data_IF_322178696812
#
_entry.id   IF_322178696812
#
_cell.length_a   1.000
_cell.length_b   1.000
_cell.length_c   1.000
_cell.angle_alpha   90.00
_cell.angle_beta   90.00
_cell.angle_gamma   90.00
#
_symmetry.space_group_name_H-M   'P 1'
#
loop_
_entity.id
_entity.type
_entity.pdbx_description
1 polymer ?
#
# COMPACT_ATOMS: atom_id res chain seq x y z
N UNK A 1 29.27 -1.65 4.60
CA UNK A 1 28.41 -0.84 3.96
C UNK A 1 28.35 0.30 3.10
N UNK A 2 28.02 0.57 1.52
CA UNK A 2 28.76 1.80 0.72
C UNK A 2 26.88 2.02 0.66
N UNK A 3 26.84 3.36 0.15
CA UNK A 3 25.74 4.10 0.21
C UNK A 3 25.87 5.26 -0.91
N UNK A 4 25.65 5.20 -1.95
CA UNK A 4 25.95 6.29 -2.99
C UNK A 4 24.61 6.98 -3.57
N UNK A 5 24.92 7.71 -4.54
CA UNK A 5 23.98 8.67 -5.37
C UNK A 5 24.42 8.23 -6.76
N UNK A 6 24.35 6.98 -7.72
CA UNK A 6 25.05 7.28 -8.87
C UNK A 6 24.49 8.08 -9.58
N UNK A 7 23.56 8.58 -9.54
CA UNK A 7 22.85 9.79 -10.60
C UNK A 7 23.13 11.17 -9.94
N UNK A 8 23.64 11.11 -9.04
CA UNK A 8 23.94 12.58 -8.18
C UNK A 8 23.12 13.26 -7.89
N UNK A 9 21.81 13.10 -7.57
CA UNK A 9 20.61 13.78 -6.96
C UNK A 9 20.12 13.35 -5.55
N UNK A 10 21.13 12.95 -5.02
CA UNK A 10 21.17 12.51 -3.77
C UNK A 10 22.89 12.17 -3.32
N UNK A 11 23.43 12.73 -3.37
CA UNK A 11 24.64 12.30 -3.49
C UNK A 11 25.55 12.92 -2.21
N UNK A 12 24.94 14.56 -1.80
CA UNK A 12 25.56 15.17 -0.61
C UNK A 12 24.92 14.40 0.58
N UNK A 13 23.54 14.06 0.41
CA UNK A 13 22.65 13.04 1.62
C UNK A 13 23.64 11.60 1.67
N UNK A 14 23.70 10.99 0.63
CA UNK A 14 24.34 9.82 0.66
C UNK A 14 25.94 9.12 1.40
N UNK A 15 26.77 10.64 0.60
CA UNK A 15 27.88 10.70 1.62
C UNK A 15 27.80 11.24 3.34
N UNK A 16 26.87 11.33 3.63
CA UNK A 16 27.02 11.12 5.10
C UNK A 16 26.37 10.01 5.90
N UNK A 17 25.96 9.07 4.91
CA UNK A 17 25.85 7.63 5.11
C UNK A 17 26.35 6.79 4.70
N UNK A 18 27.72 6.87 3.85
CA UNK A 18 28.75 5.99 2.98
C UNK A 18 29.67 5.39 4.63
N UNK A 19 29.63 4.02 4.69
CA UNK A 19 30.35 3.41 5.44
C UNK A 19 29.63 3.47 7.17
N UNK A 20 28.36 3.97 7.05
CA UNK A 20 27.44 3.90 8.05
C UNK A 20 26.80 2.71 8.28
N UNK A 21 26.07 2.29 9.31
CA UNK A 21 25.61 0.88 9.42
C UNK A 21 24.46 0.84 9.58
N UNK A 22 23.55 0.11 8.81
CA UNK A 22 21.94 0.29 8.66
C UNK A 22 21.78 -0.44 9.66
N UNK A 23 20.65 0.14 10.53
CA UNK A 23 20.31 -0.56 11.96
C UNK A 23 18.82 -1.42 11.52
N UNK A 24 17.82 -0.64 11.16
CA UNK A 24 16.62 -1.05 10.80
C UNK A 24 16.16 -0.26 9.41
N UNK A 25 15.20 -1.30 8.81
CA UNK A 25 13.94 -0.43 7.74
C UNK A 25 12.51 -1.24 8.49
N UNK A 26 12.12 -0.21 8.29
CA UNK A 26 10.35 0.03 8.39
C UNK A 26 9.51 0.72 7.61
N UNK A 27 8.30 0.18 7.18
CA UNK A 27 7.34 0.99 6.53
C UNK A 27 6.23 1.14 7.78
N UNK A 28 5.72 2.78 7.16
CA UNK A 28 4.49 3.26 7.11
C UNK A 28 3.29 3.34 6.29
N UNK A 29 2.96 2.49 5.92
CA UNK A 29 1.67 2.69 4.79
C UNK A 29 2.58 2.70 3.85
N UNK A 30 2.77 3.44 2.74
CA UNK A 30 3.80 3.56 1.65
C UNK A 30 5.17 4.25 1.96
N UNK A 31 5.44 4.35 3.01
CA UNK A 31 6.41 5.32 3.32
C UNK A 31 7.23 4.45 3.71
N UNK A 32 8.65 4.28 3.29
CA UNK A 32 9.84 3.32 3.51
C UNK A 32 10.86 4.11 4.26
N UNK A 33 10.83 4.22 5.33
CA UNK A 33 12.11 4.29 6.15
C UNK A 33 13.59 3.72 6.75
N UNK A 34 14.50 4.16 6.36
CA UNK A 34 15.54 3.20 6.41
C UNK A 34 16.42 3.80 6.97
N UNK A 35 16.86 3.63 8.15
CA UNK A 35 17.94 3.65 9.58
C UNK A 35 19.48 3.17 9.14
N UNK A 36 20.06 4.16 9.71
CA UNK A 36 21.63 4.28 9.61
C UNK A 36 21.66 4.61 10.92
N UNK A 37 23.19 4.31 11.31
CA UNK A 37 23.64 5.44 12.46
C UNK A 37 23.62 6.64 12.36
N UNK A 38 24.18 7.19 10.95
CA UNK A 38 24.35 8.51 10.42
C UNK A 38 23.02 9.44 10.63
N UNK A 39 21.62 8.33 9.98
CA UNK A 39 20.52 9.31 10.27
C UNK A 39 19.47 8.45 9.01
N UNK A 40 18.29 8.86 8.78
CA UNK A 40 17.23 8.13 8.18
C UNK A 40 16.87 8.42 7.13
N UNK A 41 17.04 7.44 6.36
CA UNK A 41 16.37 7.94 4.67
C UNK A 41 14.69 7.19 4.53
N UNK A 42 14.30 8.66 4.22
CA UNK A 42 12.71 8.13 3.77
C UNK A 42 12.44 8.44 2.44
N UNK A 43 11.81 7.18 1.81
CA UNK A 43 11.26 6.49 0.77
C UNK A 43 10.29 6.51 0.67
N UNK A 44 9.90 7.06 -1.11
CA UNK A 44 8.13 7.05 -1.68
C UNK A 44 8.26 6.75 -2.72
N UNK A 45 8.09 5.55 -2.94
CA UNK A 45 8.12 5.15 -4.45
C UNK A 45 7.05 5.53 -5.35
N UNK A 46 5.81 5.97 -4.42
CA UNK A 46 4.81 6.96 -6.01
C UNK A 46 4.59 5.28 -6.96
N UNK A 47 3.96 5.85 -7.42
CA UNK A 47 3.45 5.12 -9.05
C UNK A 47 4.49 4.06 -9.97
N UNK A 48 5.76 4.80 -10.41
CA UNK A 48 7.24 3.79 -10.92
C UNK A 48 8.04 3.72 -9.82
N UNK A 49 8.11 3.99 -9.13
CA UNK A 49 9.65 4.14 -8.26
C UNK A 49 9.38 2.38 -7.62
N UNK A 50 11.04 1.77 -7.82
CA UNK A 50 11.37 0.68 -7.40
C UNK A 50 12.54 0.95 -6.72
N UNK A 51 12.83 -0.66 -5.51
CA UNK A 51 13.53 -0.79 -4.60
C UNK A 51 13.99 -2.34 -4.95
N UNK A 52 15.37 -2.27 -6.10
CA UNK A 52 15.24 -3.70 -5.91
C UNK A 52 16.71 -3.94 -5.67
N UNK A 53 16.86 -5.63 -5.01
CA UNK A 53 17.69 -6.10 -4.76
C UNK A 53 18.56 -7.38 -6.06
N UNK A 54 19.76 -7.03 -6.15
CA UNK A 54 20.32 -7.47 -7.19
C UNK A 54 21.78 -7.59 -7.08
N UNK A 55 22.08 -8.97 -7.55
CA UNK A 55 24.04 -8.73 -7.22
C UNK A 55 24.39 -7.69 -7.23
N UNK A 56 25.90 -7.57 -6.73
CA UNK A 56 26.82 -6.55 -6.94
C UNK A 56 27.42 -6.18 -8.09
N UNK A 57 26.67 -5.32 -8.68
CA UNK A 57 27.51 -4.87 -10.13
C UNK A 57 27.23 -3.03 -10.85
N UNK A 58 28.18 -2.96 -11.72
CA UNK A 58 28.42 -1.30 -12.38
C UNK A 58 26.75 -0.91 -12.75
N UNK A 59 26.41 0.32 -11.55
CA UNK A 59 24.61 0.66 -11.42
C UNK A 59 24.74 1.22 -13.19
N UNK A 60 23.25 0.21 -13.58
CA UNK A 60 23.04 0.80 -14.80
C UNK A 60 21.57 1.98 -14.65
N UNK A 61 21.30 2.65 -15.56
CA UNK A 61 20.04 3.49 -15.20
C UNK A 61 20.21 4.72 -14.00
N UNK A 62 19.09 5.24 -14.24
CA UNK A 62 18.85 6.52 -13.39
C UNK A 62 18.96 5.92 -11.71
N UNK A 63 19.61 5.65 -10.96
CA UNK A 63 20.05 4.88 -9.87
C UNK A 63 20.16 6.12 -8.64
N UNK A 64 18.59 6.63 -8.00
CA UNK A 64 18.52 7.61 -7.30
C UNK A 64 19.49 7.16 -6.24
N UNK A 65 19.50 5.88 -5.89
CA UNK A 65 20.12 5.72 -4.30
C UNK A 65 20.80 4.25 -4.41
N UNK A 66 21.91 4.17 -3.90
CA UNK A 66 22.17 2.61 -4.04
C UNK A 66 22.38 2.07 -2.23
N UNK A 67 22.08 1.15 -1.93
CA UNK A 67 22.62 0.76 -0.68
C UNK A 67 23.26 -0.49 -0.96
N UNK A 68 24.32 -0.69 -0.97
CA UNK A 68 25.15 -1.97 -1.48
C UNK A 68 26.13 -2.46 0.01
N UNK A 69 26.37 -4.00 -0.08
CA UNK A 69 27.51 -4.81 0.46
C UNK A 69 28.29 -5.29 -0.64
N UNK A 70 29.36 -5.96 -0.17
CA UNK A 70 30.07 -6.56 -1.31
C UNK A 70 29.70 -7.51 -1.92
N UNK A 71 28.42 -8.07 -2.08
CA UNK A 71 27.53 -9.12 -2.97
C UNK A 71 26.52 -8.48 -3.34
N UNK A 72 25.89 -7.55 -2.15
CA UNK A 72 24.01 -7.06 -3.23
C UNK A 72 24.79 -5.63 -3.26
N UNK A 73 23.35 -5.28 -3.84
CA UNK A 73 23.14 -3.61 -4.02
C UNK A 73 21.47 -3.71 -4.08
N UNK A 74 21.08 -2.61 -3.27
CA UNK A 74 19.74 -2.15 -3.29
C UNK A 74 19.66 -0.96 -4.32
N UNK A 75 19.10 -0.69 -4.99
CA UNK A 75 18.62 0.23 -6.31
C UNK A 75 17.18 0.80 -6.15
N UNK A 76 17.52 1.75 -5.50
CA UNK A 76 16.14 3.12 -5.68
C UNK A 76 15.86 3.87 -6.97
N UNK A 77 15.44 3.42 -7.71
CA UNK A 77 15.24 4.01 -8.94
C UNK A 77 13.56 4.71 -8.63
N UNK A 78 13.44 6.69 -9.88
CA UNK A 78 12.14 6.91 -9.76
C UNK A 78 11.38 7.50 -9.17
N UNK A 79 12.20 7.25 -7.52
CA UNK A 79 10.90 7.29 -6.41
C UNK A 79 10.46 8.85 -6.69
N UNK A 80 9.06 8.79 -5.73
CA UNK A 80 8.67 9.91 -5.78
C UNK A 80 9.23 10.77 -4.72
N UNK A 81 9.67 10.35 -3.54
CA UNK A 81 10.50 10.96 -2.58
C UNK A 81 11.81 10.01 -1.93
N UNK A 82 12.97 10.38 -1.54
CA UNK A 82 14.34 10.28 -1.49
C UNK A 82 14.80 11.38 -0.58
N UNK A 83 14.82 11.22 0.86
CA UNK A 83 15.74 12.39 1.58
C UNK A 83 15.84 11.96 3.16
N UNK A 84 16.98 12.36 3.33
CA UNK A 84 17.53 12.51 4.64
C UNK A 84 17.06 13.14 5.59
N UNK A 85 16.44 12.53 6.54
CA UNK A 85 15.48 13.10 7.45
C UNK A 85 15.70 13.06 8.76
N UNK A 86 15.36 13.76 9.93
CA UNK A 86 15.74 14.03 11.02
C UNK A 86 14.75 13.09 12.05
N UNK A 87 14.98 12.48 13.01
CA UNK A 87 13.69 11.81 14.05
C UNK A 87 12.02 12.52 14.41
N UNK A 88 12.75 14.06 14.53
CA UNK A 88 11.83 14.93 13.99
C UNK A 88 10.49 14.97 12.93
N UNK A 89 11.64 14.78 11.90
CA UNK A 89 11.01 15.20 10.79
C UNK A 89 9.98 13.77 10.24
N UNK A 90 10.68 12.37 10.83
CA UNK A 90 10.01 11.23 11.03
C UNK A 90 8.98 11.20 11.44
N UNK A 91 8.85 11.35 12.82
CA UNK A 91 7.73 11.47 13.91
C UNK A 91 6.49 12.23 13.17
N UNK A 92 6.75 13.49 12.37
CA UNK A 92 5.92 14.61 11.97
C UNK A 92 5.47 13.40 10.50
N UNK A 93 5.95 13.35 9.72
CA UNK A 93 5.87 11.93 8.53
C UNK A 93 4.79 11.20 8.92
N UNK A 94 5.07 10.10 10.52
CA UNK A 94 4.28 9.11 10.01
C UNK A 94 3.31 9.50 11.18
N UNK A 95 3.36 10.83 11.99
CA UNK A 95 1.68 11.52 12.65
C UNK A 95 0.96 12.13 11.76
N UNK A 96 0.68 12.03 10.77
CA UNK A 96 0.42 12.30 9.81
C UNK A 96 -0.43 11.10 8.68
N UNK A 97 0.04 10.00 8.97
CA UNK A 97 -0.47 8.97 8.59
C UNK A 97 -1.66 8.29 9.08
N UNK A 98 -2.62 7.59 8.30
CA UNK A 98 -3.42 7.09 9.35
C UNK A 98 -3.09 5.60 9.17
N UNK A 99 -4.20 4.75 10.40
CA UNK A 99 -3.92 3.14 10.73
C UNK A 99 -3.31 2.95 9.41
N UNK A 100 -2.31 1.52 9.64
CA UNK A 100 -1.30 0.83 8.54
C UNK A 100 -2.22 -0.81 9.18
N UNK A 101 -2.64 -1.32 7.97
CA UNK A 101 -3.31 -2.50 8.02
C UNK A 101 -2.36 -3.55 8.38
N UNK A 102 -0.98 -3.10 7.58
CA UNK A 102 0.20 -4.52 8.20
C UNK A 102 1.08 -4.28 9.16
N UNK A 103 0.46 -2.74 10.12
CA UNK A 103 0.86 -2.57 11.22
C UNK A 103 -0.08 -3.49 12.42
N UNK A 104 0.70 -4.55 13.77
CA UNK A 104 -0.04 -4.93 14.82
C UNK A 104 -0.73 -4.25 14.89
N UNK A 105 -1.80 -4.14 15.64
CA UNK A 105 -2.56 -2.88 16.36
C UNK A 105 -2.64 -3.85 17.86
N UNK A 106 -2.11 -2.54 18.81
CA UNK A 106 -1.82 -2.57 20.22
C UNK A 106 -0.75 -4.01 20.30
N UNK A 107 -0.71 -4.93 21.36
CA UNK A 107 0.35 -5.64 21.44
C UNK A 107 1.49 -5.61 22.62
N UNK A 108 0.87 -3.83 23.11
CA UNK A 108 2.13 -3.54 24.71
C UNK A 108 3.51 -3.05 23.87
N UNK A 109 3.77 -2.73 22.26
CA UNK A 109 4.68 -2.00 21.82
C UNK A 109 4.22 -0.36 21.54
N UNK A 110 4.80 0.65 21.44
CA UNK A 110 4.74 2.03 21.29
C UNK A 110 3.96 2.27 19.83
N UNK A 111 4.36 1.18 19.17
CA UNK A 111 3.99 1.48 17.47
C UNK A 111 2.60 0.72 17.35
N UNK A 112 2.56 -0.32 18.05
CA UNK A 112 1.18 -1.11 17.94
C UNK A 112 0.16 -0.52 19.31
N UNK A 113 0.59 0.10 19.95
CA UNK A 113 -0.36 1.14 21.16
C UNK A 113 -0.94 2.23 19.63
N UNK A 114 -0.07 2.93 18.71
CA UNK A 114 0.16 4.05 18.24
C UNK A 114 -1.02 3.09 17.27
N UNK A 115 -0.69 2.71 16.71
CA UNK A 115 -2.15 2.15 15.42
C UNK A 115 -3.21 1.83 15.85
N UNK A 116 -2.88 1.43 17.52
CA UNK A 116 -4.74 1.12 17.78
C UNK A 116 -5.62 2.58 17.79
N UNK A 117 -4.94 3.39 18.08
CA UNK A 117 -5.32 4.80 18.24
C UNK A 117 -5.88 5.35 16.95
N UNK A 118 -5.05 5.40 15.97
CA UNK A 118 -5.50 5.38 14.99
C UNK A 118 -6.23 4.80 14.09
N UNK A 119 -6.61 3.56 14.56
CA UNK A 119 -7.83 2.53 14.39
C UNK A 119 -9.35 3.31 14.42
N UNK A 120 -9.12 3.40 15.79
CA UNK A 120 -10.13 4.27 16.50
C UNK A 120 -10.50 5.65 15.49
N UNK A 121 -9.38 6.57 15.52
CA UNK A 121 -9.85 7.50 14.91
C UNK A 121 -10.48 7.68 13.51
N UNK A 122 -9.87 6.41 12.87
CA UNK A 122 -9.92 6.08 11.49
C UNK A 122 -11.70 5.76 11.39
N UNK A 123 -11.73 4.60 12.47
CA UNK A 123 -13.10 4.32 12.30
C UNK A 123 -14.50 5.07 12.73
N UNK A 124 -13.60 5.87 14.08
CA UNK A 124 -14.95 7.21 14.21
C UNK A 124 -15.25 8.58 13.40
N UNK A 125 -13.87 8.18 12.43
CA UNK A 125 -13.67 9.60 11.46
C UNK A 125 -15.22 8.78 10.21
N UNK A 126 -14.90 7.48 9.86
CA UNK A 126 -15.45 6.86 8.87
C UNK A 126 -16.66 6.91 8.79
N UNK A 127 -17.23 6.97 10.63
CA UNK A 127 -18.92 6.45 11.06
C UNK A 127 -19.53 8.15 11.04
N UNK A 128 -18.91 9.19 10.29
CA UNK A 128 -19.69 10.73 10.76
C UNK A 128 -19.47 11.40 9.24
N UNK A 129 -18.42 10.37 8.64
CA UNK A 129 -18.34 10.78 7.07
C UNK A 129 -19.41 10.62 6.24
N UNK A 130 -19.84 12.03 5.40
CA UNK A 130 -21.31 12.38 4.42
C UNK A 130 -20.10 11.15 3.21
N UNK A 131 -18.76 11.64 3.03
CA UNK A 131 -18.09 11.41 1.76
C UNK A 131 -18.09 9.85 1.85
N UNK A 132 -18.27 9.14 0.33
CA UNK A 132 -18.09 7.76 -0.27
C UNK A 132 -17.19 6.78 0.45
N UNK A 133 -17.34 6.23 1.37
CA UNK A 133 -16.39 4.97 1.42
C UNK A 133 -15.17 4.50 0.83
N UNK A 134 -15.41 4.40 -0.49
CA UNK A 134 -14.55 4.13 -1.12
C UNK A 134 -13.46 5.53 -1.76
N UNK A 135 -13.69 6.45 -1.35
CA UNK A 135 -12.98 7.67 -1.00
C UNK A 135 -12.51 7.60 0.08
N UNK A 136 -12.87 7.15 1.27
CA UNK A 136 -12.26 7.75 2.78
C UNK A 136 -11.11 6.35 2.75
N UNK A 137 -11.51 5.24 2.10
CA UNK A 137 -10.24 4.13 2.61
C UNK A 137 -9.21 4.53 1.31
N UNK A 138 -9.40 5.85 0.76
CA UNK A 138 -7.81 6.27 -0.35
C UNK A 138 -7.31 7.37 0.85
N UNK A 139 -7.74 8.43 1.80
CA UNK A 139 -7.54 8.87 2.29
C UNK A 139 -6.17 8.48 3.21
N UNK A 140 -4.70 8.95 3.15
CA UNK A 140 -3.75 8.55 3.98
C UNK A 140 -3.52 8.73 4.83
N UNK A 141 -4.25 9.94 5.67
CA UNK A 141 -4.56 10.24 6.75
C UNK A 141 -5.18 9.63 7.49
N UNK A 142 -6.49 8.26 7.24
CA UNK A 142 -7.45 7.81 7.73
C UNK A 142 -6.95 6.38 7.66
N UNK A 143 -6.02 6.18 6.51
CA UNK A 143 -5.76 4.65 5.94
C UNK A 143 -4.57 4.36 5.17
N UNK A 144 -3.65 4.41 6.13
CA UNK A 144 -2.25 4.52 5.47
C UNK A 144 -2.25 2.85 4.80
N UNK A 145 -0.95 3.26 3.69
CA UNK A 145 -0.78 1.76 2.50
C UNK A 145 -2.32 1.34 1.91
N UNK A 146 -3.41 1.66 2.21
CA UNK A 146 -4.62 1.30 1.21
C UNK A 146 -4.34 2.30 -0.12
N UNK A 147 -4.44 1.47 -1.16
CA UNK A 147 -4.09 1.65 -2.47
C UNK A 147 -5.68 1.52 -3.60
N UNK A 148 -5.74 1.93 -4.37
CA UNK A 148 -6.96 1.59 -5.36
C UNK A 148 -7.59 0.20 -5.66
N UNK A 149 -6.55 -0.92 -5.76
CA UNK A 149 -6.61 -2.33 -5.91
C UNK A 149 -7.67 -2.93 -4.42
N UNK A 150 -6.64 -2.20 -3.39
CA UNK A 150 -7.03 -3.02 -2.26
C UNK A 150 -8.33 -2.51 -1.25
N UNK A 151 -8.71 -1.06 -1.51
CA UNK A 151 -10.21 -0.55 -1.85
C UNK A 151 -11.64 -0.96 -2.68
N UNK A 152 -11.05 -1.69 -4.08
CA UNK A 152 -11.89 -1.80 -4.60
C UNK A 152 -12.39 -3.30 -4.05
N UNK A 153 -11.47 -3.77 -4.44
CA UNK A 153 -11.31 -5.70 -4.23
C UNK A 153 -11.78 -6.05 -2.27
N UNK A 154 -11.80 -4.85 -1.50
CA UNK A 154 -12.43 -5.23 -0.17
C UNK A 154 -13.60 -4.75 -0.25
N UNK A 155 -13.98 -3.67 -0.79
CA UNK A 155 -15.43 -3.36 -0.88
C UNK A 155 -16.38 -3.94 -1.80
N UNK A 156 -15.85 -5.06 -2.86
CA UNK A 156 -16.59 -5.95 -3.67
C UNK A 156 -16.48 -7.39 -2.87
N UNK A 157 -15.41 -7.87 -2.38
CA UNK A 157 -15.59 -9.09 -1.16
C UNK A 157 -16.39 -8.50 -0.12
N UNK A 158 -17.30 -7.76 0.13
CA UNK A 158 -17.82 -7.56 0.94
C UNK A 158 -19.85 -7.39 0.44
N UNK A 159 -19.43 -6.72 -0.80
CA UNK A 159 -20.69 -6.50 -1.55
C UNK A 159 -21.33 -5.08 -1.02
N UNK A 160 -20.51 -4.02 -0.51
CA UNK A 160 -20.25 -2.93 -0.31
C UNK A 160 -20.44 -2.12 -1.45
N UNK A 161 -21.22 -0.92 -2.04
CA UNK A 161 -21.38 -0.29 -2.80
C UNK A 161 -20.25 1.22 -2.64
N UNK A 162 -19.07 1.16 -3.35
CA UNK A 162 -18.27 2.40 -3.13
C UNK A 162 -18.79 3.67 -2.73
N UNK A 163 -20.27 3.81 -3.32
CA UNK A 163 -20.61 5.64 -3.20
C UNK A 163 -21.11 5.36 -1.88
N UNK A 164 -21.50 4.54 -1.38
CA UNK A 164 -22.14 4.89 0.10
C UNK A 164 -21.51 5.43 0.95
N UNK A 165 -22.37 6.59 2.04
CA UNK A 165 -21.26 7.62 2.49
C UNK A 165 -20.94 6.26 3.84
N UNK A 166 -19.62 7.00 4.39
CA UNK A 166 -19.02 6.55 5.85
C UNK A 166 -20.08 6.20 6.59
N UNK A 167 -20.93 7.41 6.99
CA UNK A 167 -21.69 7.44 8.11
C UNK A 167 -23.04 6.49 7.74
N UNK A 168 -23.16 5.86 6.76
CA UNK A 168 -24.10 4.86 6.36
C UNK A 168 -23.89 3.10 6.65
N UNK A 169 -22.42 3.08 6.82
CA UNK A 169 -21.83 1.93 7.36
C UNK A 169 -21.93 1.80 9.19
N UNK A 170 -22.41 0.78 9.18
CA UNK A 170 -22.75 -0.45 10.51
C UNK A 170 -20.95 -0.22 10.85
N UNK A 171 -20.97 -0.14 12.06
CA UNK A 171 -19.91 -1.10 12.82
C UNK A 171 -19.39 -2.22 12.11
N UNK A 172 -20.41 -3.25 12.23
CA UNK A 172 -20.50 -4.25 11.48
C UNK A 172 -19.67 -4.51 10.28
N UNK A 173 -20.08 -3.35 9.25
CA UNK A 173 -19.07 -3.45 7.69
C UNK A 173 -18.17 -2.65 8.01
N UNK A 174 -17.66 -1.66 8.66
CA UNK A 174 -16.42 -1.34 8.98
C UNK A 174 -15.54 -2.28 9.92
N UNK A 175 -15.89 -3.35 10.71
CA UNK A 175 -15.02 -4.21 11.61
C UNK A 175 -14.44 -5.33 9.93
N UNK A 176 -15.57 -5.47 9.66
CA UNK A 176 -15.41 -6.49 8.33
C UNK A 176 -14.29 -5.74 7.09
N UNK A 177 -14.80 -4.36 6.62
CA UNK A 177 -13.61 -4.20 5.93
C UNK A 177 -12.39 -3.69 6.56
N UNK A 178 -12.51 -3.75 7.41
CA UNK A 178 -10.72 -3.88 7.90
C UNK A 178 -10.50 -4.80 8.40
N UNK A 179 -11.13 -6.32 8.76
CA UNK A 179 -10.50 -7.30 8.73
C UNK A 179 -10.35 -7.87 7.48
N UNK A 180 -11.11 -7.64 6.25
CA UNK A 180 -10.86 -8.19 4.86
C UNK A 180 -9.80 -7.70 4.57
N UNK A 181 -9.31 -6.15 4.68
CA UNK A 181 -8.24 -5.12 4.48
C UNK A 181 -6.70 -5.63 5.14
N UNK A 182 -7.05 -6.45 6.37
CA UNK A 182 -5.53 -6.85 6.94
C UNK A 182 -5.41 -7.80 6.21
N UNK A 183 -6.49 -9.07 6.48
CA UNK A 183 -6.14 -10.17 5.65
C UNK A 183 -5.62 -10.01 4.14
N UNK A 184 -5.99 -9.22 3.42
CA UNK A 184 -5.45 -9.16 2.23
C UNK A 184 -4.17 -8.42 1.85
N UNK A 185 -3.89 -7.61 3.04
CA UNK A 185 -2.58 -7.04 2.36
C UNK A 185 -1.86 -7.93 3.46
N UNK A 186 -1.86 -8.26 4.36
CA UNK A 186 -0.96 -9.19 4.80
C UNK A 186 -0.31 -10.84 3.77
N UNK A 187 -1.35 -10.94 3.43
CA UNK A 187 -1.50 -12.12 2.51
C UNK A 187 -0.29 -11.31 1.48
N UNK A 188 -0.30 -10.18 0.74
CA UNK A 188 -0.17 -9.69 -0.12
C UNK A 188 1.65 -9.63 -0.25
N UNK A 189 2.21 -8.89 1.17
CA UNK A 189 3.04 -8.23 1.51
C UNK A 189 3.68 -9.95 1.61
N UNK A 190 3.46 -11.20 2.23
CA UNK A 190 3.69 -12.43 2.04
C UNK A 190 4.43 -13.21 0.83
N UNK A 191 3.08 -12.96 -0.03
CA UNK A 191 3.10 -13.58 -2.03
C UNK A 191 3.83 -12.71 -2.69
N UNK A 192 3.83 -11.37 -2.18
CA UNK A 192 4.92 -10.53 -2.76
C UNK A 192 4.34 -10.33 -4.10
N UNK A 193 2.96 -10.43 -4.04
CA UNK A 193 1.72 -9.92 -5.04
C UNK A 193 0.63 -9.91 -4.75
N UNK A 194 -0.69 -9.10 -5.27
CA UNK A 194 -2.11 -9.23 -4.74
C UNK A 194 -2.93 -9.63 -5.43
N UNK A 195 -3.34 -10.95 -4.83
CA UNK A 195 -4.28 -11.85 -5.02
C UNK A 195 -5.37 -11.65 -4.13
N UNK A 196 -6.40 -10.92 -4.85
CA UNK A 196 -7.76 -11.03 -3.54
C UNK A 196 -9.27 -11.83 -4.08
N UNK A 197 -9.06 -12.63 -4.72
CA UNK A 197 -9.89 -13.69 -5.42
C UNK A 197 -9.69 -14.43 -4.44
N UNK A 198 -11.27 -15.10 -4.06
CA UNK A 198 -11.19 -16.25 -3.44
C UNK A 198 -11.36 -17.77 -3.86
N UNK A 199 -10.74 -18.62 -3.10
CA UNK A 199 -10.60 -19.86 -3.99
C UNK A 199 -11.69 -20.60 -4.67
N UNK A 200 -12.63 -20.27 -4.49
CA UNK A 200 -13.81 -21.01 -5.26
C UNK A 200 -13.99 -19.84 -6.48
N UNK A 201 -13.39 -18.94 -6.65
CA UNK A 201 -13.31 -18.10 -7.85
C UNK A 201 -12.09 -18.15 -8.53
N UNK A 202 -11.09 -18.58 -8.38
CA UNK A 202 -9.76 -18.81 -8.96
C UNK A 202 -9.93 -19.40 -10.35
N UNK A 203 -8.77 -18.97 -10.95
CA UNK A 203 -9.16 -19.82 -12.33
C UNK A 203 -8.63 -20.65 -12.56
N UNK A 204 -8.09 -21.78 -11.52
CA UNK A 204 -8.47 -23.47 -12.02
C UNK A 204 -9.81 -23.77 -11.20
N UNK A 205 -10.54 -22.83 -10.30
CA UNK A 205 -11.67 -23.37 -9.72
C UNK A 205 -12.90 -23.30 -10.66
N UNK A 206 -12.67 -22.01 -11.49
CA UNK A 206 -14.13 -21.67 -12.62
C UNK A 206 -13.56 -22.30 -13.96
N UNK A 207 -12.27 -22.69 -14.18
CA UNK A 207 -12.06 -23.38 -15.44
C UNK A 207 -12.23 -22.08 -16.71
N UNK A 208 -10.90 -21.08 -15.88
CA UNK A 208 -11.29 -19.74 -17.18
C UNK A 208 -9.50 -19.82 -17.26
N UNK A 209 -8.70 -19.16 -18.30
CA UNK A 209 -7.23 -18.38 -18.01
C UNK A 209 -7.02 -17.74 -16.46
N UNK A 210 -5.82 -17.49 -16.18
CA UNK A 210 -5.26 -16.84 -15.19
C UNK A 210 -5.38 -15.06 -15.94
N UNK A 211 -5.52 -14.23 -15.38
CA UNK A 211 -5.00 -12.53 -14.93
C UNK A 211 -3.66 -12.16 -16.54
N UNK A 212 -4.15 -11.52 -16.99
CA UNK A 212 -2.75 -10.80 -17.47
C UNK A 212 -2.46 -9.26 -17.35
N UNK A 213 -2.09 -9.08 -16.26
CA UNK A 213 -1.69 -7.24 -16.24
C UNK A 213 -0.54 -7.69 -16.11
N UNK A 214 -0.15 -5.87 -15.97
CA UNK A 214 1.46 -5.70 -15.51
C UNK A 214 1.38 -5.42 -14.29
N UNK A 215 0.64 -5.72 -13.45
CA UNK A 215 0.31 -5.48 -11.69
C UNK A 215 0.72 -7.16 -11.49
N UNK A 216 0.48 -7.80 -12.17
CA UNK A 216 -0.20 -9.37 -11.76
C UNK A 216 -1.24 -9.86 -10.93
N UNK A 217 -1.50 -10.72 -10.14
CA UNK A 217 -2.48 -10.73 -9.39
C UNK A 217 -3.81 -11.34 -10.30
N UNK A 218 -4.48 -12.02 -9.13
CA UNK A 218 -6.19 -12.14 -9.76
C UNK A 218 -7.30 -11.52 -8.77
N UNK A 219 -7.76 -10.39 -9.23
CA UNK A 219 -8.43 -9.50 -8.68
C UNK A 219 -10.39 -9.85 -9.38
N UNK A 220 -11.15 -9.19 -8.78
CA UNK A 220 -12.36 -9.31 -9.15
C UNK A 220 -13.02 -8.62 -10.25
N UNK A 221 -12.31 -6.94 -9.96
CA UNK A 221 -12.67 -5.96 -10.31
C UNK A 221 -12.33 -4.92 -10.54
N UNK A 222 -11.16 -4.71 -10.04
CA UNK A 222 -9.96 -3.78 -10.01
C UNK A 222 -9.46 -4.34 -12.00
N UNK A 223 -9.56 -3.03 -12.20
CA UNK A 223 -9.28 -2.47 -14.02
C UNK A 223 -9.57 -4.23 -14.75
N UNK A 224 -11.17 -4.40 -14.40
CA UNK A 224 -11.55 -5.50 -15.43
C UNK A 224 -13.20 -4.79 -15.93
N UNK A 225 -13.14 -3.45 -15.97
CA UNK A 225 -13.97 -2.97 -16.99
C UNK A 225 -14.72 -3.82 -18.25
N UNK A 226 -15.61 -4.13 -17.84
CA UNK A 226 -16.26 -4.42 -19.32
C UNK A 226 -16.67 -5.61 -19.16
N UNK A 227 -15.70 -6.85 -18.46
CA UNK A 227 -15.32 -8.30 -18.26
C UNK A 227 -16.45 -8.30 -17.23
N UNK A 228 -17.04 -9.60 -17.51
CA UNK A 228 -18.05 -10.37 -16.43
C UNK A 228 -17.23 -10.32 -15.16
N UNK A 229 -18.41 -10.10 -13.75
CA UNK A 229 -17.79 -10.12 -12.87
C UNK A 229 -17.29 -11.79 -12.54
N UNK A 230 -16.93 -12.16 -11.51
CA UNK A 230 -16.32 -13.42 -11.46
C UNK A 230 -17.39 -14.26 -10.81
N UNK A 231 -18.26 -13.41 -9.90
CA UNK A 231 -19.89 -13.66 -8.76
C UNK A 231 -20.84 -14.01 -10.15
N UNK A 232 -21.60 -13.08 -10.30
CA UNK A 232 -22.54 -13.13 -11.07
C UNK A 232 -22.66 -13.01 -12.94
N UNK A 233 -21.40 -12.79 -13.31
CA UNK A 233 -21.19 -12.58 -14.98
C UNK A 233 -21.75 -11.01 -15.26
N UNK A 234 -22.43 -10.26 -14.54
CA UNK A 234 -22.58 -8.95 -15.13
C UNK A 234 -21.47 -8.22 -15.22
N UNK A 235 -21.29 -7.49 -16.12
CA UNK A 235 -20.19 -6.56 -16.51
C UNK A 235 -19.56 -5.55 -15.28
N UNK A 236 -18.52 -5.60 -15.12
CA UNK A 236 -17.82 -4.63 -14.20
C UNK A 236 -17.78 -3.40 -14.90
N UNK A 237 -17.98 -1.91 -13.93
CA UNK A 237 -18.15 -0.93 -14.39
C UNK A 237 -17.10 -0.14 -13.91
N UNK A 238 -16.76 1.28 -14.32
CA UNK A 238 -15.83 1.87 -13.70
C UNK A 238 -16.18 3.72 -13.47
N UNK A 239 -15.61 4.47 -12.75
CA UNK A 239 -15.59 5.87 -12.46
C UNK A 239 -14.56 6.18 -12.08
N UNK A 240 -14.83 7.50 -11.37
CA UNK A 240 -13.75 8.32 -11.42
C UNK A 240 -13.92 8.84 -9.53
N UNK A 241 -13.04 8.51 -8.71
CA UNK A 241 -13.70 8.61 -6.87
C UNK A 241 -12.13 8.89 -6.63
N UNK A 242 -12.06 10.62 -5.50
CA UNK A 242 -11.11 10.82 -5.30
C UNK A 242 -9.92 10.99 -6.33
N UNK A 243 -9.83 11.66 -7.70
CA UNK A 243 -9.03 11.75 -8.75
C UNK A 243 -8.17 10.22 -8.90
N UNK A 244 -9.14 9.08 -8.55
CA UNK A 244 -8.63 8.16 -8.97
C UNK A 244 -9.35 6.74 -9.66
N UNK A 245 -9.39 6.18 -10.43
CA UNK A 245 -10.33 4.90 -11.10
C UNK A 245 -10.82 4.30 -10.23
N UNK A 246 -12.33 3.78 -9.97
CA UNK A 246 -12.60 3.04 -9.44
C UNK A 246 -13.50 1.87 -10.41
N UNK A 247 -13.90 1.01 -10.02
CA UNK A 247 -14.22 -0.24 -10.17
C UNK A 247 -15.00 -1.17 -9.43
N UNK A 248 -16.22 -1.21 -9.86
CA UNK A 248 -17.38 -1.89 -9.49
C UNK A 248 -18.17 -2.86 -9.66
N UNK A 249 -18.94 -3.74 -9.14
CA UNK A 249 -20.12 -4.94 -9.92
C UNK A 249 -21.20 -4.16 -9.53
N UNK A 250 -22.21 -3.67 -10.43
CA UNK A 250 -23.92 -3.23 -9.82
C UNK A 250 -24.39 -3.81 -9.16
N UNK A 251 -24.53 -5.14 -9.59
CA UNK A 251 -25.13 -6.35 -9.01
C UNK A 251 -24.92 -7.08 -7.78
N UNK A 252 -22.98 -7.40 -7.69
CA UNK A 252 -22.95 -7.60 -6.16
C UNK A 252 -22.44 -6.78 -5.30
N UNK A 253 -22.53 -5.48 -5.86
CA UNK A 253 -22.12 -4.26 -4.71
C UNK A 253 -23.20 -3.52 -4.57
N UNK A 254 -24.26 -3.71 -4.14
CA UNK A 254 -25.43 -2.75 -4.14
C UNK A 254 -25.95 -2.59 -2.71
N UNK A 255 -25.73 -1.11 -2.66
CA UNK A 255 -26.42 -0.08 -1.64
C UNK A 255 -27.83 -0.92 -1.69
#
# INVERSE_FOLDING_TARGET
MSVVSPQGRFATEASLLDGSVLTDAEAWGKHLFVHFTAGTVHIHLGLIGTLQFEPLAVPRGQVRLRIADDTVAADLRGPQRCALVTPVEEDAAVAKLGVDPLRVVGGGTPAGELNARKLETALAKTRRSSKPVGALLMDQALYAGVGSIYRTEVLFRLGIDPTRPGKSLTTAELDDIWSDMVDLMTYGEVAGRIDTVRPEHTPEAMGRPPRKDDHGGEVYVYRRAGLPCLVCGTPVETGEMAGRKIYWCPVCQRG
#
